data_IF_933926283159
#
_entry.id   IF_933926283159
#
_cell.length_a   1.000
_cell.length_b   1.000
_cell.length_c   1.000
_cell.angle_alpha   90.00
_cell.angle_beta   90.00
_cell.angle_gamma   90.00
#
_symmetry.space_group_name_H-M   'P 1'
#
loop_
_entity.id
_entity.type
_entity.pdbx_description
1 polymer ?
#
# COMPACT_ATOMS: atom_id res chain seq x y z
N UNK A 1 -2.80 19.32 21.14
CA UNK A 1 -2.21 18.16 20.37
C UNK A 1 -3.27 17.40 19.37
N UNK A 2 -2.83 17.89 17.85
CA UNK A 2 -3.71 17.22 17.63
C UNK A 2 -3.64 15.72 16.85
N UNK A 3 -4.08 14.84 17.42
CA UNK A 3 -3.74 13.55 17.33
C UNK A 3 -3.80 12.38 15.97
N UNK A 4 -4.24 13.27 15.13
CA UNK A 4 -4.44 12.85 13.98
C UNK A 4 -6.07 13.25 13.47
N UNK A 5 -6.19 12.16 12.00
CA UNK A 5 -7.56 11.92 11.75
C UNK A 5 -8.18 10.16 11.65
N UNK A 6 -9.55 10.66 12.17
CA UNK A 6 -9.71 9.12 11.78
C UNK A 6 -9.83 8.38 10.56
N UNK A 7 -10.11 9.44 9.71
CA UNK A 7 -10.37 8.46 7.83
C UNK A 7 -9.81 9.42 7.25
N UNK A 8 -8.95 9.11 5.74
CA UNK A 8 -9.13 9.92 4.82
C UNK A 8 -9.73 10.99 4.52
N UNK A 9 -11.14 10.51 4.84
CA UNK A 9 -12.36 11.51 4.45
C UNK A 9 -12.03 12.54 5.25
N UNK A 10 -11.93 12.41 6.40
CA UNK A 10 -11.64 13.67 7.29
C UNK A 10 -10.32 14.72 7.09
N UNK A 11 -9.22 13.90 6.46
CA UNK A 11 -7.97 14.53 5.83
C UNK A 11 -8.64 15.79 4.47
N UNK A 12 -9.25 15.12 4.02
CA UNK A 12 -9.80 15.64 2.54
C UNK A 12 -10.40 16.91 3.21
N UNK A 13 -11.75 16.79 4.08
CA UNK A 13 -12.43 17.83 4.09
C UNK A 13 -11.55 18.86 5.14
N UNK A 14 -10.50 18.50 6.14
CA UNK A 14 -9.41 19.82 5.82
C UNK A 14 -8.64 20.58 5.15
N UNK A 15 -8.53 19.53 4.34
CA UNK A 15 -7.60 20.06 3.38
C UNK A 15 -8.67 21.60 2.42
N UNK A 16 -10.03 21.00 2.00
CA UNK A 16 -10.71 21.91 1.62
C UNK A 16 -11.05 23.32 2.69
N UNK A 17 -10.96 22.88 3.97
CA UNK A 17 -10.83 24.14 4.82
C UNK A 17 -9.86 24.51 4.70
N UNK A 18 -8.72 24.15 3.99
CA UNK A 18 -7.03 24.69 4.17
C UNK A 18 -6.42 25.01 5.79
N UNK A 19 -7.03 23.66 6.79
CA UNK A 19 -6.60 23.14 7.95
C UNK A 19 -5.19 22.44 7.66
N UNK A 20 -5.04 22.07 6.46
CA UNK A 20 -3.86 20.78 5.86
C UNK A 20 -3.76 21.01 4.37
N UNK A 21 -2.41 20.24 4.51
CA UNK A 21 -2.17 20.81 2.66
C UNK A 21 -1.77 19.93 1.88
N UNK A 22 -2.49 18.66 2.10
CA UNK A 22 -1.77 17.45 1.74
C UNK A 22 -2.10 16.29 2.52
N UNK A 23 -1.78 15.37 1.86
CA UNK A 23 -2.12 13.70 2.37
C UNK A 23 -1.26 12.34 1.59
N UNK A 24 -0.96 11.64 1.94
CA UNK A 24 -0.57 10.54 1.26
C UNK A 24 -1.69 9.09 1.39
N UNK A 25 -1.96 8.95 0.20
CA UNK A 25 -3.05 8.68 -0.51
C UNK A 25 -2.58 7.90 -2.13
N UNK A 26 -3.74 6.49 -1.93
CA UNK A 26 -3.12 5.84 -3.70
C UNK A 26 -4.08 6.51 -4.30
N UNK A 27 -4.15 6.33 -5.84
CA UNK A 27 -4.78 6.79 -6.84
C UNK A 27 -5.88 6.35 -7.00
N UNK A 28 -5.81 5.02 -6.63
CA UNK A 28 -7.47 4.24 -6.75
C UNK A 28 -8.26 5.35 -5.27
N UNK A 29 -8.07 5.75 -4.32
CA UNK A 29 -8.89 6.22 -3.15
C UNK A 29 -9.08 7.76 -3.71
N UNK A 30 -8.35 8.60 -4.48
CA UNK A 30 -8.46 9.89 -5.26
C UNK A 30 -9.95 9.23 -6.34
N UNK A 31 -9.62 8.32 -6.87
CA UNK A 31 -10.55 7.77 -8.29
C UNK A 31 -11.42 7.47 -7.93
N UNK A 32 -11.86 6.79 -6.37
CA UNK A 32 -13.50 6.72 -5.90
C UNK A 32 -14.12 7.79 -5.72
N UNK A 33 -13.18 8.48 -4.38
CA UNK A 33 -13.52 9.35 -3.55
C UNK A 33 -14.03 10.91 -3.91
N UNK A 34 -12.56 11.51 -5.07
CA UNK A 34 -12.88 12.28 -5.71
C UNK A 34 -11.98 12.39 -7.31
N UNK A 35 -12.91 12.10 -8.16
CA UNK A 35 -12.12 11.60 -9.29
C UNK A 35 -11.56 13.38 -10.05
N UNK A 36 -12.54 13.73 -10.23
CA UNK A 36 -12.15 15.03 -10.89
C UNK A 36 -10.89 15.82 -10.32
N UNK A 37 -10.64 15.28 -9.07
CA UNK A 37 -9.20 16.32 -8.20
C UNK A 37 -7.84 15.97 -9.16
N UNK A 38 -8.43 14.66 -9.82
CA UNK A 38 -6.73 14.12 -10.62
C UNK A 38 -6.38 14.82 -11.82
N UNK A 39 -7.81 15.69 -12.19
CA UNK A 39 -7.55 15.92 -13.74
C UNK A 39 -8.29 17.13 -13.51
N UNK A 40 -8.56 18.36 -12.50
CA UNK A 40 -8.57 19.52 -12.51
C UNK A 40 -7.31 20.66 -11.90
N UNK A 41 -6.68 19.91 -11.35
CA UNK A 41 -5.35 20.83 -11.12
C UNK A 41 -5.37 20.99 -9.69
N UNK A 42 -6.46 20.53 -8.85
CA UNK A 42 -6.74 20.60 -7.55
C UNK A 42 -5.76 20.34 -6.60
N UNK A 43 -4.88 18.60 -6.89
CA UNK A 43 -4.07 18.26 -6.37
C UNK A 43 -2.71 18.38 -7.12
N UNK A 44 -1.92 18.48 -6.44
CA UNK A 44 -0.26 18.29 -6.95
C UNK A 44 0.12 16.77 -6.20
N UNK A 45 0.70 15.77 -6.99
CA UNK A 45 1.19 14.85 -6.85
C UNK A 45 2.82 14.83 -6.65
N UNK A 46 3.55 14.56 -5.50
CA UNK A 46 5.05 15.17 -5.27
C UNK A 46 6.21 14.04 -5.50
N UNK A 47 5.55 12.92 -4.75
CA UNK A 47 6.31 11.67 -5.11
C UNK A 47 5.29 10.27 -4.90
N UNK A 48 5.95 9.06 -5.17
CA UNK A 48 5.17 8.19 -4.87
C UNK A 48 5.91 7.07 -3.64
N UNK A 49 5.29 6.28 -3.12
CA UNK A 49 5.93 5.22 -2.10
C UNK A 49 5.39 3.86 -2.15
N UNK A 50 5.84 2.76 -2.58
CA UNK A 50 5.36 1.42 -2.44
C UNK A 50 5.40 1.08 -3.65
N UNK A 51 4.65 -0.19 -4.21
CA UNK A 51 4.63 -0.44 -5.58
C UNK A 51 3.75 0.65 -6.76
N UNK A 52 4.11 0.58 -7.61
CA UNK A 52 3.47 1.28 -8.61
C UNK A 52 2.42 0.69 -8.98
N UNK A 53 1.26 1.90 -8.85
CA UNK A 53 -0.76 2.16 -8.98
C UNK A 53 -0.94 1.50 -9.87
N UNK A 54 -1.92 0.36 -10.18
CA UNK A 54 -2.26 0.04 -11.61
C UNK A 54 -3.10 0.92 -12.18
N UNK A 55 -3.76 1.89 -11.75
CA UNK A 55 -4.02 3.51 -12.53
C UNK A 55 -3.26 3.83 -13.21
N UNK A 56 -1.50 3.93 -12.98
CA UNK A 56 -0.29 4.46 -13.21
C UNK A 56 0.54 4.87 -12.59
N UNK A 57 1.74 5.83 -13.18
CA UNK A 57 2.65 6.69 -12.19
C UNK A 57 2.12 8.31 -12.47
N UNK A 58 1.80 9.23 -11.45
CA UNK A 58 1.74 10.66 -12.04
C UNK A 58 2.99 11.42 -12.40
N UNK A 59 3.88 10.52 -12.84
CA UNK A 59 5.25 11.42 -13.50
C UNK A 59 5.32 11.88 -12.46
N UNK A 60 6.07 11.51 -10.94
CA UNK A 60 6.76 11.96 -9.87
C UNK A 60 7.58 10.88 -9.65
N UNK A 61 9.12 11.48 -8.68
CA UNK A 61 9.94 10.60 -8.85
C UNK A 61 9.29 9.83 -7.86
N UNK A 62 10.35 8.09 -7.54
CA UNK A 62 9.87 7.16 -6.58
C UNK A 62 10.84 7.37 -5.07
N UNK A 63 10.38 7.64 -4.37
CA UNK A 63 10.90 7.72 -3.18
C UNK A 63 12.47 6.27 -2.82
N UNK A 64 12.30 5.41 -3.34
CA UNK A 64 13.33 4.73 -3.50
C UNK A 64 14.43 4.97 -4.45
N UNK A 65 13.81 5.64 -5.29
CA UNK A 65 15.04 6.74 -6.34
C UNK A 65 15.83 7.74 -5.94
N UNK A 66 15.35 8.16 -5.13
CA UNK A 66 15.44 9.57 -4.35
C UNK A 66 16.88 9.38 -3.36
N UNK A 67 16.61 8.25 -2.51
CA UNK A 67 17.77 7.91 -1.39
C UNK A 67 19.06 6.94 -1.82
N UNK A 68 19.93 7.55 -1.35
CA UNK A 68 21.35 7.07 -1.89
C UNK A 68 21.91 5.88 -0.82
N UNK A 69 21.83 6.30 0.62
CA UNK A 69 22.64 5.35 1.50
C UNK A 69 22.13 3.67 1.33
N UNK A 70 22.92 3.15 1.56
CA UNK A 70 22.30 1.51 1.89
C UNK A 70 21.14 1.80 3.65
N UNK A 71 21.56 2.64 4.37
CA UNK A 71 20.57 2.85 5.55
C UNK A 71 19.46 3.32 4.84
N UNK A 72 19.25 4.71 4.08
CA UNK A 72 17.91 5.26 3.84
C UNK A 72 17.13 4.30 2.87
N UNK A 73 18.09 3.33 2.34
CA UNK A 73 17.36 2.17 1.43
C UNK A 73 16.42 1.26 1.80
N UNK A 74 17.45 1.02 3.27
CA UNK A 74 16.32 -0.34 3.91
C UNK A 74 15.53 0.14 4.50
N UNK A 75 15.25 1.57 5.05
CA UNK A 75 14.75 1.90 5.81
C UNK A 75 13.40 2.34 4.51
N UNK A 76 13.54 2.68 3.28
CA UNK A 76 12.31 2.65 2.64
C UNK A 76 11.49 1.37 2.73
N UNK A 77 12.61 0.18 2.42
CA UNK A 77 12.12 -0.93 1.78
C UNK A 77 11.28 -1.73 3.06
N UNK A 78 11.57 -0.72 4.76
CA UNK A 78 11.22 -1.48 5.79
C UNK A 78 9.40 0.02 5.84
N UNK A 79 9.70 0.48 5.14
CA UNK A 79 8.34 1.69 5.51
C UNK A 79 7.31 1.22 4.37
N UNK A 80 7.57 0.21 3.41
CA UNK A 80 7.24 -0.16 2.54
C UNK A 80 6.06 -1.31 1.85
N UNK A 81 7.02 -1.84 3.07
CA UNK A 81 6.48 -3.20 3.49
C UNK A 81 4.66 -3.76 2.93
N UNK A 82 4.41 -2.33 4.38
CA UNK A 82 2.87 -2.46 4.14
C UNK A 82 2.09 -2.32 2.87
N UNK A 83 2.63 -1.04 2.51
CA UNK A 83 2.04 -1.06 0.51
C UNK A 83 2.56 -1.89 -0.29
N UNK A 84 3.44 -3.37 0.02
CA UNK A 84 3.82 -4.27 -0.85
C UNK A 84 2.77 -5.46 -0.48
N UNK A 85 2.38 -5.34 0.73
CA UNK A 85 2.19 -6.66 1.16
C UNK A 85 -0.12 -6.62 0.93
N UNK A 86 -0.66 -5.41 0.23
CA UNK A 86 -1.65 -4.85 -0.11
C UNK A 86 -2.30 -5.65 0.65
N UNK A 87 -3.99 -6.23 0.27
CA UNK A 87 -4.43 -7.27 0.86
C UNK A 87 -4.30 -8.24 1.40
N UNK A 88 -3.20 -9.18 2.01
CA UNK A 88 -3.09 -10.16 2.40
C UNK A 88 -4.24 -10.75 3.20
N UNK A 89 -4.18 -12.14 3.15
CA UNK A 89 -5.00 -13.14 3.77
C UNK A 89 -4.09 -13.97 4.41
N UNK A 90 -3.84 -14.05 5.76
CA UNK A 90 -3.35 -15.12 6.64
C UNK A 90 -4.30 -15.98 7.15
N UNK A 91 -3.79 -17.62 7.29
CA UNK A 91 -3.95 -18.53 8.04
C UNK A 91 -3.94 -18.75 9.63
N UNK A 92 -4.75 -19.21 10.17
CA UNK A 92 -4.23 -19.02 11.67
C UNK A 92 -3.09 -20.07 12.12
N UNK A 93 -1.97 -20.02 13.03
CA UNK A 93 -1.24 -20.87 13.53
C UNK A 93 -1.82 -22.51 13.63
N UNK A 94 -0.41 -23.33 13.04
CA UNK A 94 -1.29 -24.62 13.04
C UNK A 94 -1.83 -25.46 12.28
N UNK A 95 -2.68 -24.18 10.99
CA UNK A 95 -3.28 -25.32 10.18
C UNK A 95 -2.18 -26.22 9.27
N UNK A 96 -2.64 -27.23 8.73
CA UNK A 96 -1.85 -28.21 8.30
C UNK A 96 -1.10 -27.54 6.30
N UNK A 97 -0.13 -28.19 6.19
CA UNK A 97 0.21 -27.52 4.92
C UNK A 97 -0.54 -28.06 3.62
N UNK A 98 -0.84 -29.12 3.44
CA UNK A 98 -1.86 -29.65 2.82
C UNK A 98 -3.48 -28.44 2.01
N UNK A 99 -3.75 -28.06 3.91
CA UNK A 99 -4.68 -26.66 3.46
C UNK A 99 -4.28 -25.41 3.39
N UNK A 100 -3.38 -25.12 3.66
CA UNK A 100 -2.44 -24.06 3.30
C UNK A 100 -2.61 -23.82 1.92
N UNK A 101 -1.77 -24.69 0.87
CA UNK A 101 -1.68 -25.37 0.04
C UNK A 101 -3.35 -25.00 -1.00
N UNK A 102 -4.13 -25.84 -0.42
CA UNK A 102 -5.44 -25.86 -1.28
C UNK A 102 -5.94 -24.41 -1.37
N UNK A 103 -5.64 -23.53 -0.33
CA UNK A 103 -6.17 -21.70 -0.19
C UNK A 103 -5.92 -21.33 -0.61
N UNK A 104 -4.04 -21.32 -1.24
CA UNK A 104 -3.90 -21.02 -1.92
C UNK A 104 -4.16 -20.84 -3.64
N UNK A 105 -3.85 -22.43 -3.49
CA UNK A 105 -4.87 -22.53 -5.10
C UNK A 105 -6.63 -21.93 -5.47
N UNK A 106 -6.90 -21.58 -4.34
CA UNK A 106 -8.64 -21.31 -4.18
C UNK A 106 -8.82 -20.37 -4.15
N UNK A 107 -7.42 -19.28 -4.16
CA UNK A 107 -7.32 -17.73 -4.42
C UNK A 107 -6.69 -17.67 -5.89
N UNK A 108 -5.50 -18.50 -6.23
CA UNK A 108 -5.35 -18.04 -7.58
C UNK A 108 -6.59 -18.84 -8.52
N UNK A 109 -6.97 -19.19 -8.31
CA UNK A 109 -8.27 -19.45 -9.58
C UNK A 109 -9.38 -18.40 -9.57
N UNK A 110 -9.24 -17.93 -7.98
CA UNK A 110 -10.39 -16.76 -7.83
C UNK A 110 -10.03 -15.60 -8.14
N UNK A 111 -9.01 -15.20 -8.68
CA UNK A 111 -8.15 -14.16 -8.95
C UNK A 111 -8.25 -13.89 -10.61
N UNK A 112 -8.07 -15.31 -11.37
CA UNK A 112 -8.68 -15.53 -12.50
C UNK A 112 -9.85 -16.02 -13.18
N UNK A 113 -11.15 -15.56 -12.16
CA UNK A 113 -12.21 -15.77 -12.18
C UNK A 113 -13.47 -14.61 -13.08
N UNK A 114 -13.18 -14.51 -14.36
CA UNK A 114 -13.41 -13.05 -14.97
C UNK A 114 -14.74 -12.81 -14.19
N UNK A 115 -15.67 -13.44 -13.39
CA UNK A 115 -16.85 -12.55 -13.10
C UNK A 115 -16.37 -12.07 -11.69
N UNK A 116 -15.48 -12.72 -11.31
CA UNK A 116 -14.67 -11.81 -9.91
C UNK A 116 -14.34 -10.73 -10.38
N UNK A 117 -13.00 -10.63 -10.88
CA UNK A 117 -12.74 -9.40 -12.15
C UNK A 117 -13.49 -8.37 -12.47
N UNK A 118 -13.77 -8.62 -13.04
CA UNK A 118 -15.64 -7.86 -13.70
C UNK A 118 -15.92 -6.77 -12.61
N UNK A 119 -16.48 -8.04 -11.36
CA UNK A 119 -17.32 -7.44 -10.16
C UNK A 119 -16.12 -6.54 -9.28
N UNK A 120 -15.12 -7.09 -9.12
CA UNK A 120 -13.84 -6.33 -8.63
C UNK A 120 -13.89 -4.88 -8.87
N UNK A 121 -13.60 -5.55 -10.48
CA UNK A 121 -12.89 -3.51 -10.95
C UNK A 121 -14.13 -2.82 -10.93
N UNK A 122 -15.47 -3.17 -10.71
CA UNK A 122 -16.62 -2.44 -11.35
C UNK A 122 -16.95 -1.69 -9.70
N UNK A 123 -16.48 -2.39 -8.20
CA UNK A 123 -17.04 -2.15 -7.31
C UNK A 123 -15.71 -1.73 -6.59
N UNK A 124 -14.65 -2.12 -6.74
CA UNK A 124 -13.10 -1.12 -6.37
C UNK A 124 -12.57 -0.12 -7.12
N UNK A 125 -13.10 0.22 -8.46
CA UNK A 125 -12.52 1.23 -9.48
C UNK A 125 -11.05 1.22 -9.87
N UNK A 126 -10.62 -0.21 -9.23
CA UNK A 126 -9.13 -0.53 -9.42
C UNK A 126 -9.00 -1.51 -10.45
N UNK A 127 -7.15 -1.62 -10.98
CA UNK A 127 -7.37 -3.41 -11.60
C UNK A 127 -6.75 -3.92 -10.44
N UNK A 128 -7.48 -5.46 -10.81
CA UNK A 128 -6.53 -6.84 -9.83
C UNK A 128 -5.54 -6.75 -10.09
N UNK A 129 -4.73 -6.84 -9.54
CA UNK A 129 -2.64 -7.44 -9.20
C UNK A 129 -2.58 -8.00 -7.93
N UNK A 130 -2.87 -9.12 -8.32
CA UNK A 130 -3.16 -10.77 -6.89
C UNK A 130 -1.09 -10.80 -7.23
N UNK A 131 -0.74 -11.12 -5.65
CA UNK A 131 0.08 -11.76 -5.41
C UNK A 131 0.48 -13.10 -5.02
N UNK A 132 1.42 -13.63 -5.53
CA UNK A 132 1.06 -15.51 -5.17
C UNK A 132 1.15 -15.60 -3.47
N UNK A 133 0.64 -16.77 -3.06
CA UNK A 133 0.75 -16.86 -2.05
C UNK A 133 2.53 -17.02 -0.96
N UNK A 134 2.87 -17.78 -2.61
CA UNK A 134 4.62 -18.37 -2.20
C UNK A 134 5.52 -16.37 -2.21
N UNK A 135 4.77 -16.10 -3.00
CA UNK A 135 5.53 -14.49 -3.47
C UNK A 135 5.21 -13.58 -1.71
N UNK A 136 4.48 -13.43 -0.88
CA UNK A 136 3.59 -13.15 -0.16
C UNK A 136 4.39 -13.44 0.95
N UNK A 137 4.87 -14.88 1.12
CA UNK A 137 5.41 -15.62 2.52
C UNK A 137 7.08 -14.94 2.08
N UNK A 138 7.35 -15.00 0.93
CA UNK A 138 9.12 -14.61 1.03
C UNK A 138 8.94 -12.77 1.43
N UNK A 139 8.18 -11.87 0.88
CA UNK A 139 8.02 -10.56 1.90
C UNK A 139 7.88 -10.95 3.09
N UNK A 140 6.49 -11.74 3.60
CA UNK A 140 6.68 -11.74 4.80
C UNK A 140 8.03 -12.04 5.74
N UNK A 141 8.65 -13.20 5.20
CA UNK A 141 10.08 -13.58 6.08
C UNK A 141 11.07 -12.57 5.73
N UNK A 142 11.12 -11.71 4.97
CA UNK A 142 12.27 -10.60 4.94
C UNK A 142 11.57 -9.57 5.83
N UNK A 143 10.51 -9.13 6.00
CA UNK A 143 10.12 -8.29 6.63
C UNK A 143 9.65 -8.44 8.02
N UNK A 144 10.19 -9.81 8.66
CA UNK A 144 10.43 -10.24 9.51
C UNK A 144 11.84 -9.97 10.14
N UNK A 145 12.62 -10.25 9.22
CA UNK A 145 14.32 -10.06 9.15
C UNK A 145 15.13 -8.97 8.90
N UNK A 146 13.95 -8.20 9.31
CA UNK A 146 14.74 -6.53 9.72
C UNK A 146 15.54 -6.10 10.64
N UNK A 147 16.47 -5.83 10.53
CA UNK A 147 17.50 -5.45 11.43
C UNK A 147 17.24 -4.88 12.33
N UNK A 148 17.48 -4.61 13.77
CA UNK A 148 16.94 -3.95 14.93
C UNK A 148 17.30 -2.40 14.50
N UNK A 149 18.62 -1.95 14.18
CA UNK A 149 19.02 -0.68 13.87
C UNK A 149 17.88 0.01 12.58
N UNK A 150 17.47 -0.62 11.31
CA UNK A 150 16.55 -0.56 10.82
C UNK A 150 15.00 0.13 11.26
N UNK A 151 14.54 -0.89 12.09
CA UNK A 151 13.67 -0.36 12.87
C UNK A 151 13.32 0.55 14.49
N UNK A 152 14.81 0.85 14.43
CA UNK A 152 14.85 1.88 15.62
C UNK A 152 14.74 3.17 15.16
N UNK A 153 15.60 3.08 13.91
CA UNK A 153 15.44 4.27 12.85
C UNK A 153 14.20 4.58 12.45
N UNK A 154 13.14 3.74 11.97
CA UNK A 154 11.77 3.65 11.87
C UNK A 154 10.90 4.51 13.08
N UNK A 155 11.26 4.00 14.02
CA UNK A 155 10.31 4.29 15.69
C UNK A 155 10.88 5.91 15.21
N UNK A 156 12.13 5.88 15.71
CA UNK A 156 12.71 7.82 15.84
C UNK A 156 11.71 8.21 14.37
N UNK A 157 11.79 7.90 13.49
CA UNK A 157 11.27 8.90 12.28
C UNK A 157 9.49 8.80 12.45
N UNK A 158 8.85 7.76 12.71
CA UNK A 158 7.68 7.45 13.25
C UNK A 158 7.14 8.21 14.05
N UNK A 159 8.11 8.84 15.19
CA UNK A 159 8.12 8.85 16.36
C UNK A 159 6.41 7.76 17.21
N UNK A 160 7.06 7.22 16.89
CA UNK A 160 6.64 5.79 17.76
C UNK A 160 7.82 4.84 18.36
N UNK A 161 7.53 5.53 20.16
CA UNK A 161 8.31 5.27 21.05
C UNK A 161 7.80 3.29 22.16
#
# INVERSE_FOLDING_TARGET
MITGYQSSNDVVLAMERGEVHGQSSSLQYWAISRPDWLTDGRISHLLYVGPPDPLGTPGVPYLGDLVTTPEDRALVDFIEIGSRLGWPLFAPPGVSPARVETLRQAFERLMEDPAFVADFEATVKGRLNPTTGADLALFVDRALDTPPATLDAAKTILGID
#
